data_IF_135070653228
#
_entry.id   IF_135070653228
#
_cell.length_a   1.000
_cell.length_b   1.000
_cell.length_c   1.000
_cell.angle_alpha   90.00
_cell.angle_beta   90.00
_cell.angle_gamma   90.00
#
_symmetry.space_group_name_H-M   'P 1'
#
loop_
_entity.id
_entity.type
_entity.pdbx_description
1 polymer ?
#
# COMPACT_ATOMS: atom_id res chain seq x y z
N UNK A 1 6.75 6.32 0.36
CA UNK A 1 6.59 6.17 1.34
C UNK A 1 5.69 7.07 2.67
N UNK A 2 4.63 6.89 3.17
CA UNK A 2 3.65 7.39 4.41
C UNK A 2 3.32 5.93 5.25
N UNK A 3 3.61 7.04 6.44
CA UNK A 3 2.88 6.15 7.55
C UNK A 3 1.54 7.00 8.78
N UNK A 4 1.18 6.31 9.35
CA UNK A 4 0.08 6.36 10.04
C UNK A 4 0.45 6.07 11.07
N UNK A 5 0.12 6.66 12.48
CA UNK A 5 0.07 6.38 13.87
C UNK A 5 1.71 7.12 14.28
N UNK A 6 2.02 8.18 14.26
CA UNK A 6 3.49 8.71 13.95
C UNK A 6 3.37 10.36 14.12
N UNK A 7 4.04 10.67 15.06
CA UNK A 7 4.35 10.51 16.18
C UNK A 7 3.60 9.81 17.08
N UNK A 8 2.14 10.72 17.22
CA UNK A 8 1.43 10.39 18.13
C UNK A 8 0.66 9.02 17.57
N UNK A 9 0.32 8.17 18.36
CA UNK A 9 -0.72 7.20 17.90
C UNK A 9 -1.90 7.12 17.87
N UNK A 10 -2.52 6.55 17.19
CA UNK A 10 -3.97 6.93 16.50
C UNK A 10 -4.88 5.55 16.76
N UNK A 11 -4.60 4.40 17.37
CA UNK A 11 -5.18 3.11 17.64
C UNK A 11 -5.37 2.66 16.67
N UNK A 12 -6.40 1.93 16.46
CA UNK A 12 -6.92 1.34 15.26
C UNK A 12 -7.00 1.86 13.99
N UNK A 13 -7.36 3.50 14.02
CA UNK A 13 -7.11 4.16 12.54
C UNK A 13 -6.63 4.06 11.84
N UNK A 14 -5.23 4.24 12.29
CA UNK A 14 -4.36 4.05 11.44
C UNK A 14 -4.08 3.35 9.89
N UNK A 15 -4.42 2.25 9.82
CA UNK A 15 -4.48 1.08 9.02
C UNK A 15 -5.67 1.57 8.24
N UNK A 16 -7.17 2.21 8.45
CA UNK A 16 -8.05 2.78 8.05
C UNK A 16 -7.69 3.97 7.12
N UNK A 17 -6.78 5.30 7.87
CA UNK A 17 -6.24 6.39 7.25
C UNK A 17 -5.42 6.09 6.03
N UNK A 18 -5.02 4.99 6.07
CA UNK A 18 -3.70 4.59 4.94
C UNK A 18 -4.28 3.82 3.43
N UNK A 19 -5.47 2.83 3.83
CA UNK A 19 -6.66 2.51 3.44
C UNK A 19 -7.25 3.25 2.37
N UNK A 20 -7.50 4.25 3.06
CA UNK A 20 -8.44 5.32 2.50
C UNK A 20 -7.66 6.64 1.19
N UNK A 21 -6.31 6.60 1.98
CA UNK A 21 -5.60 7.59 1.27
C UNK A 21 -5.09 6.36 0.15
N UNK A 22 -4.98 5.32 -0.23
CA UNK A 22 -4.41 4.10 -0.94
C UNK A 22 -5.47 4.21 -2.06
N UNK A 23 -6.56 4.41 -1.58
CA UNK A 23 -7.62 4.04 -2.67
C UNK A 23 -7.87 5.65 -3.31
N UNK A 24 -7.59 6.40 -2.57
CA UNK A 24 -7.44 7.98 -3.08
C UNK A 24 -6.38 8.43 -3.60
N UNK A 25 -5.28 7.74 -3.66
CA UNK A 25 -4.26 7.81 -5.11
C UNK A 25 -4.70 7.15 -6.19
N UNK A 26 -5.16 5.66 -6.00
CA UNK A 26 -5.46 4.97 -7.23
C UNK A 26 -6.54 6.12 -7.92
N UNK A 27 -7.85 6.11 -7.41
CA UNK A 27 -8.41 7.44 -7.99
C UNK A 27 -8.00 8.45 -8.57
N UNK A 28 -6.83 9.09 -8.31
CA UNK A 28 -5.91 10.41 -8.83
C UNK A 28 -5.45 9.99 -9.70
N UNK A 29 -4.78 8.59 -10.30
CA UNK A 29 -3.84 8.35 -10.86
C UNK A 29 -4.83 7.86 -12.61
N UNK A 30 -5.99 7.53 -12.10
CA UNK A 30 -6.72 7.77 -13.39
C UNK A 30 -6.68 9.29 -14.01
N UNK A 31 -6.93 10.02 -13.67
CA UNK A 31 -7.11 12.15 -13.96
C UNK A 31 -5.17 12.06 -14.55
N UNK A 32 -4.53 11.77 -13.87
CA UNK A 32 -3.23 11.81 -14.04
C UNK A 32 -2.92 11.39 -15.69
N UNK A 33 -2.52 12.33 -16.63
CA UNK A 33 -1.63 12.31 -17.92
C UNK A 33 -0.11 12.37 -17.70
N UNK A 34 0.51 11.99 -18.32
CA UNK A 34 1.96 12.35 -18.71
C UNK A 34 2.45 13.36 -19.23
N UNK A 35 2.77 14.34 -19.62
CA UNK A 35 3.18 15.25 -20.45
C UNK A 35 4.07 14.77 -21.72
N UNK A 36 4.46 14.08 -21.39
CA UNK A 36 5.59 13.80 -22.88
C UNK A 36 5.46 12.28 -23.10
N UNK A 37 4.10 11.31 -22.62
CA UNK A 37 3.56 10.33 -22.90
C UNK A 37 2.00 10.48 -22.89
N UNK A 38 1.03 10.92 -23.19
CA UNK A 38 -0.17 11.45 -23.21
C UNK A 38 -1.32 10.26 -23.39
N UNK A 39 -0.54 9.15 -24.09
CA UNK A 39 -1.24 7.79 -24.44
C UNK A 39 -1.42 7.08 -23.53
N UNK A 40 0.11 7.02 -22.83
CA UNK A 40 0.34 6.21 -21.57
C UNK A 40 -0.64 6.54 -19.98
N UNK A 41 -1.14 5.17 -19.42
CA UNK A 41 -1.48 5.63 -18.61
C UNK A 41 -0.69 5.20 -17.26
N UNK A 42 -0.68 6.07 -16.48
CA UNK A 42 0.28 5.96 -15.27
C UNK A 42 -0.13 4.86 -14.36
N UNK A 43 0.43 3.87 -13.93
CA UNK A 43 0.27 2.40 -13.11
C UNK A 43 1.03 2.18 -11.92
N UNK A 44 0.16 2.98 -10.88
CA UNK A 44 0.93 2.14 -9.54
C UNK A 44 0.57 1.18 -8.81
N UNK A 45 1.69 0.42 -7.98
CA UNK A 45 1.48 -0.18 -7.49
C UNK A 45 1.10 0.07 -5.47
N UNK A 46 0.79 -0.41 -4.77
CA UNK A 46 0.28 -0.03 -2.91
C UNK A 46 0.44 -1.30 -2.24
N UNK A 47 1.24 -1.13 -1.38
CA UNK A 47 1.61 -1.86 -0.25
C UNK A 47 1.32 -1.50 0.63
N UNK A 48 0.57 -2.23 1.89
CA UNK A 48 0.41 -1.76 2.84
C UNK A 48 0.40 -3.49 3.71
N UNK A 49 1.31 -2.99 5.12
CA UNK A 49 1.83 -3.39 6.23
C UNK A 49 1.15 -2.44 7.59
N UNK A 50 1.12 -3.41 8.86
CA UNK A 50 0.63 -2.47 10.02
C UNK A 50 1.86 -3.54 11.05
N UNK A 51 2.37 -2.58 11.83
CA UNK A 51 3.31 -3.10 12.63
C UNK A 51 4.06 -2.29 13.65
N UNK A 52 5.05 -2.55 14.59
CA UNK A 52 6.05 -1.94 15.06
C UNK A 52 7.34 -1.07 14.38
N UNK A 53 7.60 -0.32 14.22
CA UNK A 53 9.00 0.69 14.05
C UNK A 53 8.86 1.86 14.78
N UNK A 54 10.85 1.43 14.53
CA UNK A 54 11.24 3.04 15.67
C UNK A 54 11.50 3.48 14.71
N UNK A 55 11.35 5.09 15.10
CA UNK A 55 11.58 6.44 14.50
C UNK A 55 12.43 6.87 15.20
N UNK A 56 13.29 7.66 14.46
CA UNK A 56 14.82 9.09 14.57
C UNK A 56 14.73 9.96 13.68
N UNK A 57 15.34 10.94 14.18
CA UNK A 57 16.08 12.03 13.51
C UNK A 57 17.42 11.87 13.27
N UNK A 58 17.87 11.43 11.89
CA UNK A 58 19.13 10.80 11.38
C UNK A 58 19.93 12.52 11.05
N UNK A 59 21.23 12.46 11.16
CA UNK A 59 21.78 13.70 10.92
C UNK A 59 22.11 14.96 11.66
N UNK A 60 23.20 15.58 12.04
CA UNK A 60 22.97 17.23 12.89
C UNK A 60 23.14 18.20 12.02
N UNK A 61 23.52 18.12 10.42
CA UNK A 61 23.87 19.36 9.65
C UNK A 61 22.76 19.39 8.93
N UNK A 62 21.89 17.87 8.56
CA UNK A 62 20.57 17.83 7.88
C UNK A 62 19.95 17.04 8.03
N UNK A 63 19.28 17.42 9.15
CA UNK A 63 18.18 16.29 10.28
C UNK A 63 17.09 15.23 9.25
N UNK A 64 16.95 14.03 8.96
CA UNK A 64 16.03 13.49 8.14
C UNK A 64 15.23 12.68 9.15
N UNK A 65 14.04 12.86 8.85
CA UNK A 65 13.05 11.95 10.07
C UNK A 65 13.22 10.44 9.50
N UNK A 66 13.19 9.32 9.88
CA UNK A 66 13.64 7.99 9.28
C UNK A 66 12.86 7.28 9.98
N UNK A 67 12.12 6.41 9.24
CA UNK A 67 11.63 4.93 9.91
C UNK A 67 12.76 4.02 9.97
N UNK A 68 12.64 2.79 10.58
CA UNK A 68 13.76 1.38 10.61
C UNK A 68 13.01 0.71 11.34
N UNK A 69 12.82 -0.62 10.87
CA UNK A 69 12.03 -2.03 11.18
C UNK A 69 11.56 -2.97 10.39
N UNK A 70 11.27 -4.16 10.78
CA UNK A 70 10.72 -5.10 9.91
C UNK A 70 9.59 -4.78 9.35
N UNK A 71 8.75 -3.84 9.73
CA UNK A 71 7.33 -3.17 8.91
C UNK A 71 7.68 -2.72 8.12
N UNK A 72 8.83 -1.57 8.21
CA UNK A 72 8.92 -0.84 6.54
C UNK A 72 9.34 -1.59 5.31
N UNK A 73 10.10 -2.66 5.70
CA UNK A 73 11.04 -3.66 5.14
C UNK A 73 9.68 -4.74 4.39
N UNK A 74 8.80 -4.96 5.42
CA UNK A 74 7.58 -5.71 5.12
C UNK A 74 6.65 -5.02 4.15
N UNK A 75 6.21 -3.85 4.60
CA UNK A 75 5.56 -2.81 3.58
C UNK A 75 6.38 -2.82 2.25
N UNK A 76 7.35 -2.81 1.79
CA UNK A 76 7.96 -2.46 0.50
C UNK A 76 7.88 -3.66 0.24
N UNK A 77 7.96 -5.11 0.96
CA UNK A 77 7.75 -6.28 0.12
C UNK A 77 6.16 -6.48 -0.62
N UNK A 78 5.55 -5.68 0.09
CA UNK A 78 3.95 -6.24 -0.07
C UNK A 78 3.94 -4.72 -0.98
N UNK A 79 4.85 -3.91 -1.62
CA UNK A 79 4.25 -3.17 -3.04
C UNK A 79 5.00 -3.73 -3.62
N UNK A 80 6.35 -4.48 -3.61
CA UNK A 80 7.20 -4.67 -4.84
C UNK A 80 6.65 -6.35 -5.33
N UNK A 81 5.51 -7.17 -4.36
CA UNK A 81 5.53 -8.23 -4.73
C UNK A 81 3.97 -8.11 -4.98
N UNK A 82 3.39 -6.64 -4.99
CA UNK A 82 2.19 -6.39 -5.60
C UNK A 82 1.76 -6.09 -7.16
N UNK A 83 0.36 -6.30 -7.29
CA UNK A 83 -0.09 -6.03 -8.76
C UNK A 83 -0.16 -4.72 -9.08
N UNK A 84 -0.26 -3.82 -10.20
CA UNK A 84 -0.48 -2.02 -11.02
C UNK A 84 -1.91 -2.62 -10.55
N UNK A 85 -1.95 -1.25 -10.10
CA UNK A 85 -3.67 -0.70 -9.78
C UNK A 85 -4.01 -1.23 -8.64
N UNK A 86 -3.45 -2.21 -7.75
CA UNK A 86 -4.49 -3.04 -7.06
C UNK A 86 -3.22 -2.75 -5.42
N UNK A 87 -3.72 -1.98 -4.05
CA UNK A 87 -3.82 -2.50 -2.95
C UNK A 87 -3.11 -3.68 -2.22
N UNK A 88 -2.25 -4.06 -2.03
CA UNK A 88 -1.68 -5.47 -1.63
C UNK A 88 -1.43 -4.97 -0.10
N UNK A 89 -2.71 -6.15 0.52
CA UNK A 89 -2.71 -6.09 2.19
C UNK A 89 -1.73 -7.24 2.80
N UNK A 90 -1.27 -6.71 4.01
CA UNK A 90 -0.59 -7.87 4.43
C UNK A 90 -1.51 -8.12 5.62
N UNK A 91 -1.63 -9.86 6.30
CA UNK A 91 -2.50 -10.62 7.11
C UNK A 91 -2.84 -9.44 8.46
N UNK A 92 -1.37 -8.82 8.96
CA UNK A 92 -1.75 -8.37 10.20
C UNK A 92 -2.86 -6.93 10.01
N UNK A 93 -2.10 -5.77 8.48
CA UNK A 93 -2.85 -4.82 8.19
C UNK A 93 -4.73 -5.17 7.91
N UNK A 94 -4.99 -6.54 7.56
CA UNK A 94 -6.22 -6.68 7.20
C UNK A 94 -7.09 -6.81 8.63
N UNK A 95 -6.32 -7.34 9.87
CA UNK A 95 -7.07 -7.99 11.12
C UNK A 95 -7.53 -6.28 11.29
N UNK A 96 -6.42 -5.43 11.55
CA UNK A 96 -7.02 -3.93 11.72
C UNK A 96 -8.08 -3.18 10.99
N UNK A 97 -8.23 -3.62 9.98
CA UNK A 97 -9.50 -3.02 9.14
C UNK A 97 -10.30 -4.08 9.06
N UNK A 98 -10.45 -5.37 9.53
CA UNK A 98 -11.57 -6.10 9.77
C UNK A 98 -12.25 -4.82 11.40
N UNK A 99 -11.62 -4.75 12.22
CA UNK A 99 -11.66 -4.46 13.53
C UNK A 99 -12.64 -2.40 13.05
N UNK A 100 -12.02 -1.84 12.21
CA UNK A 100 -13.00 -0.78 11.75
C UNK A 100 -13.87 -1.02 11.10
N UNK A 101 -14.85 -2.25 10.24
CA UNK A 101 -15.61 -2.29 9.54
C UNK A 101 -15.88 -1.77 8.26
N UNK A 102 -16.35 -1.77 7.24
CA UNK A 102 -16.59 -1.34 5.99
C UNK A 102 -15.79 -1.31 5.25
N UNK A 103 -14.05 -1.87 4.99
CA UNK A 103 -13.15 -2.51 3.85
C UNK A 103 -13.87 -3.83 3.66
N UNK A 104 -13.85 -3.31 1.50
CA UNK A 104 -13.76 -4.99 1.22
C UNK A 104 -12.41 -5.56 0.93
N UNK A 105 -11.77 -6.57 1.29
CA UNK A 105 -10.55 -7.39 0.82
C UNK A 105 -11.29 -8.60 0.16
N UNK A 106 -10.28 -9.09 -0.93
CA UNK A 106 -9.97 -10.15 -1.34
C UNK A 106 -9.22 -10.92 -1.18
N UNK A 107 -9.16 -12.14 -1.07
CA UNK A 107 -7.91 -12.75 -0.95
C UNK A 107 -7.09 -13.34 -2.14
N UNK A 108 -5.81 -13.02 -2.21
CA UNK A 108 -5.07 -13.15 -3.65
C UNK A 108 -4.34 -14.43 -3.52
N UNK A 109 -4.21 -14.77 -2.34
CA UNK A 109 -3.54 -16.49 -1.61
C UNK A 109 -2.63 -16.53 -1.41
N UNK A 110 -1.79 -17.13 -1.10
CA UNK A 110 -0.24 -17.43 -0.89
C UNK A 110 0.92 -16.40 -1.59
N UNK A 111 1.75 -15.65 -0.64
CA UNK A 111 3.09 -14.94 -2.13
C UNK A 111 4.34 -15.44 -0.68
N UNK A 112 5.17 -15.87 -1.47
CA UNK A 112 6.47 -15.85 -1.32
C UNK A 112 7.27 -15.02 -0.67
N UNK A 113 7.85 -14.65 0.75
CA UNK A 113 8.47 -13.54 0.61
C UNK A 113 9.27 -13.93 1.44
N UNK A 114 10.85 -12.97 0.83
CA UNK A 114 12.39 -13.45 1.25
C UNK A 114 12.67 -13.40 3.05
N UNK A 115 13.17 -14.33 3.77
CA UNK A 115 13.18 -14.13 5.06
C UNK A 115 11.52 -14.09 6.27
N UNK A 116 10.56 -14.21 5.56
CA UNK A 116 9.00 -14.40 6.09
C UNK A 116 8.40 -16.01 5.81
N UNK A 117 9.05 -16.34 4.39
CA UNK A 117 8.31 -18.01 3.90
C UNK A 117 7.49 -17.57 3.26
N UNK A 118 6.32 -18.08 3.59
CA UNK A 118 5.12 -18.41 1.81
C UNK A 118 3.95 -17.17 3.39
N UNK A 119 3.16 -16.13 2.92
CA UNK A 119 2.24 -15.50 3.81
C UNK A 119 1.06 -15.14 2.92
N UNK A 120 -0.07 -15.91 2.82
CA UNK A 120 -1.39 -15.33 2.84
C UNK A 120 -1.82 -13.87 3.21
N UNK A 121 -2.11 -13.58 1.48
CA UNK A 121 -2.21 -12.03 0.96
C UNK A 121 -3.38 -11.59 0.70
N UNK A 122 -3.72 -10.21 0.92
CA UNK A 122 -5.22 -9.47 0.68
C UNK A 122 -5.44 -8.42 -0.43
N UNK A 123 -6.13 -8.50 -1.19
CA UNK A 123 -5.92 -7.11 -1.67
C UNK A 123 -7.28 -5.83 -1.49
N UNK A 124 -6.94 -5.24 -1.42
CA UNK A 124 -8.19 -3.98 -0.71
C UNK A 124 -8.98 -3.78 -1.93
N UNK A 125 -10.17 -3.95 -2.31
CA UNK A 125 -11.10 -3.57 -3.25
C UNK A 125 -11.82 -2.20 -2.95
N UNK A 126 -11.67 -1.84 -1.91
CA UNK A 126 -12.86 -0.79 -2.03
C UNK A 126 -13.19 -0.44 -0.19
N UNK A 127 -13.96 0.64 0.15
CA UNK A 127 -14.55 1.25 1.66
C UNK A 127 -16.00 1.76 0.90
N UNK A 128 -16.36 1.32 2.66
CA UNK A 128 -18.23 1.76 2.12
C UNK A 128 -18.35 3.05 2.76
N UNK A 129 -18.96 3.74 1.47
CA UNK A 129 -18.89 5.28 1.68
C UNK A 129 -17.68 5.73 0.76
N UNK A 130 -17.29 5.17 -0.42
CA UNK A 130 -15.89 5.69 -1.15
C UNK A 130 -16.40 5.74 -2.63
N UNK A 131 -17.07 7.03 -2.83
CA UNK A 131 -17.82 7.39 -3.98
C UNK A 131 -16.65 7.62 -5.19
N UNK A 132 -15.74 7.86 -5.20
CA UNK A 132 -14.79 8.01 -5.96
C UNK A 132 -14.35 6.99 -7.40
N UNK A 133 -14.42 6.83 -8.73
CA UNK A 133 -14.30 5.51 -9.24
C UNK A 133 -12.55 5.43 -9.25
N UNK A 134 -12.38 4.06 -9.42
CA UNK A 134 -11.08 2.95 -9.10
C UNK A 134 -10.65 2.60 -10.13
N UNK A 135 -9.69 2.83 -10.68
CA UNK A 135 -9.06 2.62 -11.92
C UNK A 135 -9.73 0.80 -12.34
N UNK A 136 -9.77 1.12 -13.74
CA UNK A 136 -9.90 -0.08 -14.29
C UNK A 136 -9.21 -1.25 -14.29
N UNK A 137 -9.25 -2.70 -13.62
CA UNK A 137 -7.96 -3.28 -13.48
C UNK A 137 -7.80 -4.46 -14.75
N UNK A 138 -8.96 -4.77 -16.03
CA UNK A 138 -8.46 -5.11 -17.22
C UNK A 138 -7.42 -4.34 -17.60
N UNK A 139 -7.00 -3.32 -17.49
CA UNK A 139 -6.03 -2.13 -18.23
C UNK A 139 -4.30 -2.42 -17.08
N UNK A 140 -4.30 -3.11 -15.76
CA UNK A 140 -3.12 -3.44 -15.04
C UNK A 140 -2.34 -4.36 -15.73
N UNK A 141 -0.67 -3.57 -16.00
CA UNK A 141 0.21 -4.13 -16.73
C UNK A 141 0.34 -5.92 -15.80
N UNK A 142 1.02 -6.92 -16.88
CA UNK A 142 1.13 -8.07 -16.51
C UNK A 142 2.50 -8.24 -14.93
N UNK A 143 2.87 -9.30 -14.55
CA UNK A 143 3.76 -9.18 -13.76
C UNK A 143 5.04 -9.57 -14.59
N UNK A 144 5.13 -9.46 -15.77
CA UNK A 144 5.90 -9.76 -16.20
C UNK A 144 7.08 -8.77 -16.74
N UNK A 145 5.75 -7.35 -16.70
CA UNK A 145 6.45 -6.27 -17.07
C UNK A 145 6.70 -5.35 -15.57
N UNK A 146 6.47 -6.01 -14.28
CA UNK A 146 6.46 -5.37 -13.17
C UNK A 146 7.95 -5.88 -12.75
N UNK A 147 8.89 -6.28 -13.05
CA UNK A 147 10.44 -6.63 -12.77
C UNK A 147 11.30 -5.12 -12.96
N UNK A 148 11.38 -4.43 -11.98
CA UNK A 148 12.50 -3.23 -12.41
C UNK A 148 13.41 -4.02 -12.48
N UNK A 149 13.55 -3.97 -14.25
CA UNK A 149 15.51 -4.25 -14.49
C UNK A 149 16.30 -2.90 -13.81
#
# INVERSE_FOLDING_TARGET
MVASGLPVPNANRHAGEIATMALDMLSSVRTFRIRHRPEEQLQMRIGMHSGSVCTGVVGLKMPRYCLFGDTVNYASRMESSGLALRIHVSPEAKLFLDKLTGYTLELRGEVHMKGKGTVTTYFLLGKKGFNKPLPDLARAAPLSEHECK
#
